data_IF_404791528077
#
_entry.id   IF_404791528077
#
_cell.length_a   1.000
_cell.length_b   1.000
_cell.length_c   1.000
_cell.angle_alpha   90.00
_cell.angle_beta   90.00
_cell.angle_gamma   90.00
#
_symmetry.space_group_name_H-M   'P 1'
#
loop_
_entity.id
_entity.type
_entity.pdbx_description
1 polymer ?
#
# COMPACT_ATOMS: atom_id res chain seq x y z
N UNK A 1 2.61 7.17 44.27
CA UNK A 1 3.36 7.24 43.58
C UNK A 1 3.79 6.22 42.68
N UNK A 2 3.42 5.75 41.35
CA UNK A 2 3.70 4.77 40.42
C UNK A 2 4.68 4.20 40.24
N UNK A 3 4.95 3.28 40.63
CA UNK A 3 6.37 2.51 40.04
C UNK A 3 7.11 2.75 38.90
N UNK A 4 8.69 3.14 38.90
CA UNK A 4 9.40 3.45 38.10
C UNK A 4 9.11 2.11 37.18
N UNK A 5 8.84 2.18 35.82
CA UNK A 5 9.37 0.96 35.02
C UNK A 5 10.51 0.20 34.54
N UNK A 6 10.75 -0.88 34.66
CA UNK A 6 12.17 -1.48 34.25
C UNK A 6 12.07 -2.33 33.84
N UNK A 7 13.17 -2.30 32.69
CA UNK A 7 12.94 -3.86 31.93
C UNK A 7 13.32 -4.88 32.92
N UNK A 8 12.61 -6.41 32.61
CA UNK A 8 13.07 -7.83 33.42
C UNK A 8 14.01 -8.35 33.57
N UNK A 9 14.96 -8.79 34.51
CA UNK A 9 16.15 -9.67 34.58
C UNK A 9 16.29 -10.11 33.14
N UNK A 10 17.50 -9.94 32.36
CA UNK A 10 17.86 -10.40 30.99
C UNK A 10 18.65 -11.84 31.52
N UNK A 11 18.16 -12.63 30.48
CA UNK A 11 18.51 -13.80 30.59
C UNK A 11 20.77 -13.49 30.22
N UNK A 12 21.23 -14.76 30.15
CA UNK A 12 22.55 -14.49 29.43
C UNK A 12 22.82 -14.42 27.77
N UNK A 13 21.54 -15.23 27.21
CA UNK A 13 21.83 -15.31 25.79
C UNK A 13 21.10 -13.84 25.48
N UNK A 14 20.14 -13.28 25.70
CA UNK A 14 19.64 -11.73 25.99
C UNK A 14 20.42 -10.75 25.81
N UNK A 15 21.58 -10.98 27.25
CA UNK A 15 22.47 -9.65 27.41
C UNK A 15 23.90 -9.96 26.31
N UNK A 16 24.07 -11.26 26.01
CA UNK A 16 24.67 -11.70 24.94
C UNK A 16 24.51 -10.87 23.28
N UNK A 17 23.41 -11.24 22.74
CA UNK A 17 22.96 -10.76 21.43
C UNK A 17 22.84 -9.54 21.50
N UNK A 18 22.36 -8.58 22.90
CA UNK A 18 21.72 -7.04 23.32
C UNK A 18 23.32 -6.22 23.03
N UNK A 19 24.25 -6.12 23.58
CA UNK A 19 25.84 -6.50 23.44
C UNK A 19 26.58 -6.58 22.33
N UNK A 20 26.25 -7.85 21.28
CA UNK A 20 26.40 -7.94 20.13
C UNK A 20 26.13 -7.21 19.06
N UNK A 21 24.69 -6.91 19.14
CA UNK A 21 23.94 -5.64 18.19
C UNK A 21 24.66 -4.70 18.65
N UNK A 22 24.67 -3.77 20.01
CA UNK A 22 25.16 -2.65 20.11
C UNK A 22 26.45 -2.37 19.60
N UNK A 23 27.61 -3.77 19.51
CA UNK A 23 29.03 -3.22 19.25
C UNK A 23 29.32 -3.53 17.66
N UNK A 24 27.75 -4.30 16.98
CA UNK A 24 28.45 -4.12 15.72
C UNK A 24 27.19 -3.49 14.76
N UNK A 25 26.41 -3.31 15.40
CA UNK A 25 25.03 -2.43 14.47
C UNK A 25 25.87 -1.06 14.04
N UNK A 26 24.97 -0.55 13.09
CA UNK A 26 24.69 1.46 12.78
C UNK A 26 24.35 1.37 14.23
N UNK A 27 25.15 2.38 14.55
CA UNK A 27 24.72 3.48 15.16
C UNK A 27 23.21 4.16 15.43
N UNK A 28 22.81 4.60 14.06
CA UNK A 28 21.69 5.03 13.81
C UNK A 28 20.67 4.29 13.90
N UNK A 29 20.90 2.89 13.83
CA UNK A 29 19.31 1.41 13.90
C UNK A 29 18.39 2.15 14.62
N UNK A 30 17.23 1.97 14.45
CA UNK A 30 16.06 1.45 15.78
C UNK A 30 16.66 0.67 16.41
N UNK A 31 17.04 -0.67 15.85
CA UNK A 31 17.51 -1.95 16.36
C UNK A 31 18.51 -1.40 17.87
N UNK A 32 19.66 -1.12 16.98
CA UNK A 32 20.77 -0.43 18.14
C UNK A 32 20.15 0.20 19.39
N UNK A 33 19.39 1.60 19.00
CA UNK A 33 18.79 2.41 20.33
C UNK A 33 17.95 1.66 21.02
N UNK A 34 17.02 0.73 20.39
CA UNK A 34 15.95 -0.27 21.76
C UNK A 34 16.90 -1.20 22.05
N UNK A 35 17.99 -1.96 22.10
CA UNK A 35 18.90 -2.43 22.45
C UNK A 35 19.46 -1.55 24.00
N UNK A 36 20.13 -0.66 23.29
CA UNK A 36 21.09 -0.11 24.49
C UNK A 36 20.05 0.47 25.80
N UNK A 37 18.56 1.10 25.25
CA UNK A 37 17.78 1.32 26.01
C UNK A 37 17.09 0.05 27.29
N UNK A 38 17.42 -1.00 26.83
CA UNK A 38 17.11 -2.45 27.51
C UNK A 38 18.22 -2.41 28.44
N UNK A 39 19.48 -2.52 27.70
CA UNK A 39 21.01 -2.83 28.26
C UNK A 39 20.72 -1.54 29.27
N UNK A 40 20.86 -0.50 29.41
CA UNK A 40 20.63 0.72 30.34
C UNK A 40 19.06 0.52 31.42
N UNK A 41 18.62 0.03 31.07
CA UNK A 41 17.65 -0.30 32.33
C UNK A 41 17.18 -1.41 32.94
N UNK A 42 17.82 -2.56 32.51
CA UNK A 42 18.64 -3.81 33.05
C UNK A 42 19.81 -3.83 34.02
N UNK A 43 20.56 -2.52 33.87
CA UNK A 43 21.52 -2.21 34.51
C UNK A 43 21.20 -1.25 35.90
N UNK A 44 19.36 -0.96 36.15
CA UNK A 44 18.91 -0.12 37.09
C UNK A 44 18.93 1.61 36.66
N UNK A 45 19.47 1.97 35.69
CA UNK A 45 19.44 3.40 34.97
C UNK A 45 18.05 3.80 34.44
N UNK A 46 17.46 4.75 35.05
CA UNK A 46 16.35 5.37 35.30
C UNK A 46 15.65 5.92 33.38
N UNK A 47 14.17 5.71 33.70
CA UNK A 47 14.13 6.19 32.02
C UNK A 47 14.49 7.35 31.82
N UNK A 48 13.91 7.88 32.47
CA UNK A 48 14.76 9.66 32.02
C UNK A 48 16.43 9.73 31.91
N UNK A 49 17.00 9.31 32.44
CA UNK A 49 18.06 9.36 32.33
C UNK A 49 18.83 8.79 30.73
N UNK A 50 18.09 7.26 30.53
CA UNK A 50 18.55 6.63 29.43
C UNK A 50 17.83 7.69 28.10
N UNK A 51 16.60 8.27 28.30
CA UNK A 51 15.92 9.46 27.42
C UNK A 51 16.82 9.95 27.08
N UNK A 52 17.79 10.85 27.68
CA UNK A 52 18.73 11.66 27.03
C UNK A 52 19.74 11.06 26.68
N UNK A 53 20.22 9.93 27.25
CA UNK A 53 21.53 8.80 26.21
C UNK A 53 21.06 9.06 25.22
N UNK A 54 19.87 8.17 24.96
CA UNK A 54 19.25 7.73 23.26
C UNK A 54 18.69 8.98 22.48
N UNK A 55 18.84 10.47 22.87
CA UNK A 55 18.47 11.61 22.28
C UNK A 55 16.61 10.89 22.08
N UNK A 56 16.00 10.59 23.08
CA UNK A 56 14.31 10.09 22.78
C UNK A 56 13.41 10.59 23.75
N UNK A 57 12.17 10.62 23.55
CA UNK A 57 11.16 10.88 24.75
C UNK A 57 11.36 9.90 25.83
N UNK A 58 11.03 10.37 27.07
CA UNK A 58 10.50 9.11 28.17
C UNK A 58 9.75 7.86 27.58
N UNK A 59 8.49 8.50 27.42
CA UNK A 59 7.68 8.12 26.94
C UNK A 59 8.20 6.37 25.96
N UNK A 60 8.81 7.29 24.93
CA UNK A 60 9.40 5.85 24.14
C UNK A 60 10.52 5.08 24.77
N UNK A 61 10.95 5.34 25.75
CA UNK A 61 11.76 4.75 26.48
C UNK A 61 10.84 3.26 27.69
N UNK A 62 10.09 4.29 27.88
CA UNK A 62 9.23 3.70 28.72
C UNK A 62 7.87 2.85 27.83
N UNK A 63 7.87 2.75 26.25
CA UNK A 63 7.02 1.69 25.30
C UNK A 63 8.05 0.55 25.21
N UNK A 64 9.35 0.67 24.92
CA UNK A 64 10.45 0.08 24.81
C UNK A 64 10.84 -0.93 25.72
N UNK A 65 10.92 -0.88 26.97
CA UNK A 65 10.77 -0.84 27.96
C UNK A 65 9.54 -2.36 28.45
N UNK A 66 8.20 -1.98 28.06
CA UNK A 66 6.95 -2.66 28.13
C UNK A 66 7.02 -3.67 26.96
N UNK A 67 6.76 -2.96 25.66
CA UNK A 67 7.42 -4.28 24.78
C UNK A 67 8.40 -5.31 24.94
N UNK A 68 9.84 -5.57 25.66
CA UNK A 68 10.78 -5.79 25.91
C UNK A 68 10.08 -6.92 27.29
N UNK A 69 9.32 -6.23 27.90
CA UNK A 69 8.83 -7.05 28.86
C UNK A 69 7.60 -8.04 28.15
N UNK A 70 6.99 -7.79 27.50
CA UNK A 70 6.03 -9.03 26.97
C UNK A 70 6.61 -9.77 25.97
N UNK A 71 7.20 -9.11 24.91
CA UNK A 71 7.81 -9.95 23.77
C UNK A 71 9.11 -10.33 23.78
N UNK A 72 10.31 -9.74 24.65
CA UNK A 72 11.51 -10.25 24.80
C UNK A 72 12.12 -9.78 23.57
N UNK A 73 13.25 -10.36 23.05
CA UNK A 73 14.23 -9.72 22.10
C UNK A 73 13.13 -8.99 20.91
N UNK A 74 11.92 -9.71 20.42
CA UNK A 74 11.23 -9.09 19.40
C UNK A 74 10.78 -7.77 19.71
N UNK A 75 11.03 -7.29 20.63
CA UNK A 75 10.79 -5.77 20.34
C UNK A 75 12.05 -4.78 19.83
N UNK A 76 12.83 -5.23 19.37
CA UNK A 76 14.05 -4.67 19.03
C UNK A 76 13.68 -4.25 17.88
N UNK A 77 12.60 -5.27 16.90
CA UNK A 77 12.28 -4.73 15.19
C UNK A 77 10.57 -4.49 15.50
N UNK A 78 10.62 -2.90 15.32
CA UNK A 78 9.35 -2.60 15.63
C UNK A 78 8.51 -2.83 13.80
N UNK A 79 7.09 -3.55 15.10
CA UNK A 79 6.19 -3.21 13.88
C UNK A 79 5.85 -1.92 12.91
N UNK A 80 6.00 -2.12 11.95
CA UNK A 80 5.91 -1.09 11.00
C UNK A 80 4.76 -1.29 10.30
N UNK A 81 3.73 -0.61 11.10
CA UNK A 81 2.63 -0.31 10.51
C UNK A 81 2.89 -0.13 8.67
N UNK A 82 2.29 -0.94 7.98
CA UNK A 82 2.48 -0.78 6.64
C UNK A 82 1.18 0.43 6.61
N UNK A 83 1.59 0.98 4.99
CA UNK A 83 0.68 2.35 4.72
C UNK A 83 -0.67 2.35 4.69
N UNK A 84 -1.92 2.61 4.77
CA UNK A 84 -3.22 2.27 4.46
C UNK A 84 -3.02 1.66 3.60
N UNK A 85 -3.88 0.15 3.84
CA UNK A 85 -4.27 -0.71 2.79
C UNK A 85 -4.51 -0.28 1.36
N UNK A 86 -4.38 -0.88 0.36
CA UNK A 86 -4.53 -0.44 -1.27
C UNK A 86 -6.07 -0.48 -1.23
N UNK A 87 -6.96 0.16 -1.22
CA UNK A 87 -8.38 0.02 -1.42
C UNK A 87 -8.95 -0.12 -2.97
N UNK A 88 -7.94 -0.69 -3.96
CA UNK A 88 -7.89 -1.18 -5.04
C UNK A 88 -7.13 -2.20 -5.56
N UNK A 89 -7.44 -3.55 -5.60
CA UNK A 89 -7.10 -4.91 -6.00
C UNK A 89 -6.39 -4.62 -7.38
N UNK A 90 -5.36 -5.39 -7.87
CA UNK A 90 -4.78 -6.07 -8.94
C UNK A 90 -6.11 -6.12 -9.54
N UNK A 91 -6.99 -7.08 -8.86
CA UNK A 91 -8.02 -7.33 -10.31
C UNK A 91 -8.97 -6.31 -10.24
N UNK A 92 -9.41 -5.47 -9.32
CA UNK A 92 -10.07 -4.23 -10.02
C UNK A 92 -9.53 -3.49 -11.26
N UNK A 93 -7.83 -3.50 -10.49
CA UNK A 93 -7.71 -3.20 -11.95
C UNK A 93 -7.45 -3.35 -13.22
N UNK A 94 -7.29 -4.86 -13.50
CA UNK A 94 -7.80 -5.56 -14.46
C UNK A 94 -8.87 -5.31 -15.05
N UNK A 95 -10.47 -5.38 -14.43
CA UNK A 95 -11.58 -4.86 -14.60
C UNK A 95 -11.89 -3.69 -15.06
N UNK A 96 -11.17 -2.27 -14.40
CA UNK A 96 -11.12 -1.39 -15.23
C UNK A 96 -10.60 -1.23 -16.85
N UNK A 97 -10.05 -2.00 -16.49
CA UNK A 97 -8.61 -1.54 -18.08
C UNK A 97 -9.63 -2.82 -19.01
N UNK A 98 -10.32 -3.67 -18.86
CA UNK A 98 -11.14 -4.55 -19.52
C UNK A 98 -12.41 -3.47 -19.99
N UNK A 99 -13.33 -3.02 -18.88
CA UNK A 99 -14.30 -2.41 -19.12
C UNK A 99 -14.01 -0.84 -20.18
N UNK A 100 -12.91 0.14 -19.98
CA UNK A 100 -12.50 0.77 -20.90
C UNK A 100 -12.05 0.13 -22.20
N UNK A 101 -11.58 -1.14 -22.66
CA UNK A 101 -11.12 -1.19 -23.88
C UNK A 101 -12.92 -2.03 -24.39
N UNK A 102 -13.29 -2.47 -23.80
CA UNK A 102 -14.88 -2.31 -24.47
C UNK A 102 -15.38 -1.26 -25.05
N UNK A 103 -16.42 -1.29 -25.73
CA UNK A 103 -16.96 -0.01 -26.72
C UNK A 103 -18.29 0.18 -25.53
N UNK A 104 -18.74 1.29 -25.22
CA UNK A 104 -19.52 1.50 -24.37
C UNK A 104 -21.20 0.90 -25.09
N UNK A 105 -21.40 0.83 -26.04
CA UNK A 105 -22.30 0.40 -27.02
C UNK A 105 -22.85 -1.06 -26.57
N UNK A 106 -21.53 -1.81 -26.53
CA UNK A 106 -21.21 -3.18 -26.00
C UNK A 106 -21.90 -3.50 -24.42
N UNK A 107 -21.56 -2.17 -23.80
CA UNK A 107 -22.44 -2.44 -22.21
C UNK A 107 -23.47 -1.62 -22.01
N UNK A 108 -24.49 -1.36 -23.52
CA UNK A 108 -25.82 -0.93 -23.16
C UNK A 108 -25.70 0.36 -23.09
N UNK A 109 -24.74 1.46 -22.80
CA UNK A 109 -24.70 3.04 -22.77
C UNK A 109 -24.88 3.37 -23.81
N UNK A 110 -25.55 4.95 -24.15
CA UNK A 110 -25.95 5.49 -24.76
C UNK A 110 -25.05 6.48 -25.88
N UNK A 111 -23.54 6.39 -25.14
CA UNK A 111 -22.71 6.93 -25.70
C UNK A 111 -21.57 5.93 -26.99
N UNK A 112 -21.04 6.18 -27.87
CA UNK A 112 -19.77 5.96 -28.46
C UNK A 112 -18.55 5.64 -27.88
N UNK A 113 -17.79 6.92 -26.85
CA UNK A 113 -16.46 6.64 -26.39
C UNK A 113 -16.53 6.90 -25.11
N UNK A 114 -15.86 6.37 -24.57
CA UNK A 114 -15.18 6.50 -23.00
C UNK A 114 -15.32 7.82 -22.89
N UNK A 115 -15.49 8.28 -21.62
CA UNK A 115 -14.57 9.43 -20.83
C UNK A 115 -14.06 9.08 -19.35
N UNK A 116 -13.22 9.23 -18.75
CA UNK A 116 -12.75 9.57 -17.69
C UNK A 116 -13.66 9.70 -16.33
N UNK A 117 -14.64 10.30 -16.72
CA UNK A 117 -15.74 10.84 -15.95
C UNK A 117 -17.13 9.54 -16.34
N UNK A 118 -17.50 9.44 -17.25
CA UNK A 118 -17.69 8.20 -16.82
C UNK A 118 -17.66 6.83 -17.20
N UNK A 119 -16.60 6.79 -17.31
CA UNK A 119 -16.03 5.34 -16.63
C UNK A 119 -16.00 5.36 -15.38
N UNK A 120 -15.42 6.37 -14.29
CA UNK A 120 -15.88 6.31 -13.16
C UNK A 120 -17.44 6.40 -12.65
N UNK A 121 -17.87 6.64 -13.04
CA UNK A 121 -19.79 6.66 -13.13
C UNK A 121 -20.05 5.61 -13.37
N UNK A 122 -19.55 4.40 -14.37
CA UNK A 122 -20.26 3.53 -14.71
C UNK A 122 -19.43 2.06 -13.65
N UNK A 123 -18.30 2.45 -13.21
CA UNK A 123 -17.75 1.97 -12.06
C UNK A 123 -18.33 1.65 -10.83
N UNK A 124 -18.90 2.95 -10.58
CA UNK A 124 -19.34 3.20 -9.54
C UNK A 124 -20.97 2.36 -9.27
N UNK A 125 -21.38 2.50 -10.48
CA UNK A 125 -22.71 2.40 -10.66
C UNK A 125 -22.74 0.43 -11.10
N UNK A 126 -22.15 0.28 -11.22
CA UNK A 126 -21.52 -1.50 -11.66
C UNK A 126 -22.64 -2.63 -10.39
N UNK A 127 -23.89 -3.77 -10.69
CA UNK A 127 -24.43 -3.85 -9.67
C UNK A 127 -23.27 -4.90 -9.04
N UNK A 128 -22.20 -5.73 -9.70
CA UNK A 128 -21.89 -6.95 -9.06
C UNK A 128 -20.27 -6.72 -8.56
N UNK A 129 -19.68 -5.34 -8.88
CA UNK A 129 -18.27 -5.08 -8.28
C UNK A 129 -18.38 -3.35 -8.78
N UNK A 130 -18.59 -2.71 -7.21
CA UNK A 130 -18.54 -1.34 -7.07
C UNK A 130 -16.98 -0.77 -7.01
N UNK A 131 -16.72 -0.35 -8.15
CA UNK A 131 -14.93 0.36 -7.49
C UNK A 131 -15.30 1.91 -7.46
N UNK A 132 -15.22 2.66 -6.29
CA UNK A 132 -15.26 3.77 -6.32
C UNK A 132 -13.62 4.37 -6.38
N UNK A 133 -13.41 5.27 -8.09
CA UNK A 133 -12.26 5.37 -7.54
C UNK A 133 -12.58 6.73 -8.12
N UNK A 134 -11.12 7.89 -7.55
CA UNK A 134 -11.18 8.78 -7.77
C UNK A 134 -10.59 9.17 -9.32
N UNK A 135 -10.91 10.28 -10.57
CA UNK A 135 -10.66 10.39 -11.43
C UNK A 135 -9.20 10.44 -11.69
N UNK A 136 -8.60 11.25 -11.23
CA UNK A 136 -6.91 11.26 -11.02
C UNK A 136 -6.38 9.59 -10.94
N UNK A 137 -6.66 9.07 -9.97
CA UNK A 137 -6.47 7.70 -9.96
C UNK A 137 -6.69 6.78 -10.84
N UNK A 138 -7.72 6.77 -11.75
CA UNK A 138 -8.50 5.88 -12.87
C UNK A 138 -7.68 6.42 -14.20
N UNK A 139 -7.00 7.89 -13.94
CA UNK A 139 -6.51 8.37 -15.25
C UNK A 139 -4.87 8.08 -15.68
N UNK A 140 -4.57 7.72 -14.17
CA UNK A 140 -3.05 7.04 -13.67
C UNK A 140 -3.10 5.58 -14.14
N UNK A 141 -4.20 4.95 -13.92
CA UNK A 141 -4.62 3.36 -14.11
C UNK A 141 -4.21 3.45 -15.93
N UNK A 142 -5.08 3.96 -16.38
CA UNK A 142 -5.17 4.11 -17.72
C UNK A 142 -3.64 4.52 -18.37
N UNK A 143 -2.90 5.32 -17.92
CA UNK A 143 -2.06 5.80 -18.65
C UNK A 143 -0.94 5.00 -18.20
N UNK A 144 -1.17 4.33 -17.07
CA UNK A 144 0.17 3.53 -16.89
C UNK A 144 0.05 1.88 -17.83
N UNK A 145 -1.56 1.39 -17.79
CA UNK A 145 -1.59 0.73 -18.95
C UNK A 145 -1.81 1.40 -20.05
N UNK A 146 -1.02 1.76 -20.78
CA UNK A 146 -1.64 2.66 -22.09
C UNK A 146 -2.49 2.81 -23.18
N UNK A 147 -3.36 3.01 -22.06
CA UNK A 147 -4.96 3.01 -22.49
C UNK A 147 -5.57 4.57 -22.72
N UNK A 148 -5.38 4.63 -23.89
CA UNK A 148 -5.73 6.04 -24.49
C UNK A 148 -7.42 6.07 -25.06
N UNK A 149 -8.28 7.34 -25.07
CA UNK A 149 -9.67 7.24 -25.51
C UNK A 149 -9.06 8.34 -26.58
N UNK A 150 -8.16 8.97 -27.02
CA UNK A 150 -8.28 9.84 -28.05
C UNK A 150 -8.07 9.19 -28.83
N UNK A 151 -8.79 9.16 -30.08
CA UNK A 151 -8.95 8.26 -31.66
C UNK A 151 -7.82 9.50 -32.00
N UNK A 152 -6.43 8.99 -32.76
CA UNK A 152 -5.86 9.21 -33.61
C UNK A 152 -6.18 9.53 -35.16
N UNK A 153 -7.46 8.96 -35.58
CA UNK A 153 -8.36 8.72 -36.35
C UNK A 153 -9.82 8.55 -36.73
N UNK A 154 -10.08 10.59 -37.21
CA UNK A 154 -11.58 10.46 -37.48
C UNK A 154 -12.05 9.83 -38.63
N UNK A 155 -12.77 8.52 -37.78
CA UNK A 155 -13.76 7.96 -38.77
C UNK A 155 -15.43 8.20 -38.88
N UNK A 156 -15.81 8.52 -40.23
CA UNK A 156 -17.44 8.57 -39.76
C UNK A 156 -17.99 7.39 -39.33
N UNK A 157 -19.16 7.91 -38.26
CA UNK A 157 -19.87 6.70 -37.35
C UNK A 157 -21.00 6.23 -38.77
N UNK A 158 -21.64 5.29 -38.94
CA UNK A 158 -22.90 4.97 -39.83
C UNK A 158 -23.67 4.50 -39.45
N UNK A 159 -24.79 4.96 -39.79
CA UNK A 159 -26.13 4.29 -39.45
C UNK A 159 -26.62 2.90 -40.09
N UNK A 160 -25.52 2.04 -40.31
CA UNK A 160 -25.71 0.59 -40.94
C UNK A 160 -26.69 -0.28 -39.82
N UNK A 161 -27.43 -1.05 -39.55
CA UNK A 161 -27.82 -1.72 -38.85
C UNK A 161 -26.90 -2.85 -38.43
N UNK A 162 -26.25 -2.84 -39.38
CA UNK A 162 -25.42 -4.49 -39.09
C UNK A 162 -24.05 -3.78 -38.54
N UNK A 163 -23.86 -2.27 -38.38
CA UNK A 163 -22.84 -1.57 -38.08
C UNK A 163 -21.41 -2.35 -36.88
N UNK A 164 -22.50 -2.74 -36.00
CA UNK A 164 -22.09 -3.45 -34.74
C UNK A 164 -20.69 -4.59 -35.33
N UNK A 165 -21.61 -5.72 -35.77
CA UNK A 165 -21.63 -6.79 -36.47
C UNK A 165 -20.29 -6.70 -37.22
N UNK A 166 -20.10 -5.41 -37.92
CA UNK A 166 -19.10 -5.61 -39.03
C UNK A 166 -17.82 -5.20 -38.26
N UNK A 167 -17.95 -4.35 -37.28
CA UNK A 167 -16.88 -3.93 -36.58
C UNK A 167 -16.35 -5.03 -35.51
N UNK A 168 -17.06 -5.71 -35.11
CA UNK A 168 -17.09 -7.23 -34.44
C UNK A 168 -16.21 -7.86 -34.96
N UNK A 169 -16.63 -8.11 -37.02
CA UNK A 169 -15.68 -9.09 -37.73
C UNK A 169 -14.46 -8.10 -37.33
N UNK A 170 -14.37 -7.18 -37.80
CA UNK A 170 -13.21 -6.46 -38.12
C UNK A 170 -11.95 -6.80 -37.10
N UNK A 171 -12.75 -6.29 -35.46
CA UNK A 171 -11.99 -6.53 -34.47
C UNK A 171 -11.53 -7.85 -34.20
N UNK A 172 -12.40 -9.16 -34.31
CA UNK A 172 -12.09 -10.15 -34.46
C UNK A 172 -10.76 -10.76 -35.45
N UNK A 173 -10.29 -10.15 -36.77
CA UNK A 173 -9.66 -10.33 -37.73
C UNK A 173 -8.43 -9.22 -37.23
N UNK A 174 -8.25 -8.08 -36.68
CA UNK A 174 -7.37 -7.54 -36.55
C UNK A 174 -6.62 -8.20 -35.33
N UNK A 175 -6.77 -8.99 -33.97
CA UNK A 175 -6.99 -9.47 -33.33
C UNK A 175 -6.29 -10.92 -33.26
N UNK A 176 -7.48 -11.54 -34.08
CA UNK A 176 -6.46 -12.74 -34.83
C UNK A 176 -5.77 -12.86 -35.97
N UNK A 177 -4.63 -11.61 -36.36
CA UNK A 177 -3.57 -11.79 -37.12
C UNK A 177 -2.79 -10.81 -36.85
N UNK A 178 -2.98 -10.03 -35.45
CA UNK A 178 -1.76 -9.17 -34.71
C UNK A 178 -0.73 -10.06 -34.24
#
# INVERSE_FOLDING_TARGET
MAEPVRARRLTQDEGRRLQQIIRRGKHESIRVRRAMIIQASSAGTPAPAIARLVAAHEDTVRDVIHDFNQRGLACLDPDWAGGRPRLISDDDIAFIIETARTRPAKLGRPFTCWSIRKLADHLADHSDRKIQIGRERLRQILHAHRVTFQRTRTWKTSNDPDFETKLDRIEEVTTRFA
#
